data_IF_242149848736
#
_entry.id   IF_242149848736
#
_cell.length_a   1.000
_cell.length_b   1.000
_cell.length_c   1.000
_cell.angle_alpha   90.00
_cell.angle_beta   90.00
_cell.angle_gamma   90.00
#
_symmetry.space_group_name_H-M   'P 1'
#
loop_
_entity.id
_entity.type
_entity.pdbx_description
1 polymer ?
#
# COMPACT_ATOMS: atom_id res chain seq x y z
N UNK A 1 -5.72 -8.75 -3.90
CA UNK A 1 -7.71 -8.99 -4.69
C UNK A 1 -8.61 -7.93 -4.58
N UNK A 2 -8.82 -7.40 -2.73
CA UNK A 2 -10.34 -6.41 -2.48
C UNK A 2 -9.88 -5.63 -3.13
N UNK A 3 -8.44 -4.66 -3.68
CA UNK A 3 -8.86 -3.41 -4.62
C UNK A 3 -9.01 -3.80 -6.21
N UNK A 4 -8.50 -5.02 -6.45
CA UNK A 4 -9.06 -5.51 -7.84
C UNK A 4 -10.39 -5.91 -8.32
N UNK A 5 -10.99 -6.37 -7.10
CA UNK A 5 -12.68 -6.43 -7.19
C UNK A 5 -12.97 -5.19 -7.42
N UNK A 6 -13.06 -4.46 -6.18
CA UNK A 6 -13.90 -2.90 -6.18
C UNK A 6 -13.51 -2.13 -7.65
N UNK A 7 -12.43 -2.05 -8.18
CA UNK A 7 -11.55 -1.22 -9.46
C UNK A 7 -12.72 -2.15 -10.55
N UNK A 8 -12.92 -3.72 -10.50
CA UNK A 8 -13.92 -3.92 -11.50
C UNK A 8 -15.46 -3.70 -11.56
N UNK A 9 -15.83 -3.48 -10.34
CA UNK A 9 -16.99 -3.02 -10.00
C UNK A 9 -17.42 -1.64 -10.43
N UNK A 10 -16.47 -0.91 -10.32
CA UNK A 10 -16.55 0.76 -10.63
C UNK A 10 -16.10 0.88 -12.23
N UNK A 11 -15.30 0.33 -12.83
CA UNK A 11 -15.39 -0.33 -14.71
C UNK A 11 -16.45 -0.64 -15.11
N UNK A 12 -17.27 -1.57 -13.98
CA UNK A 12 -18.86 -2.16 -14.73
C UNK A 12 -19.49 -0.75 -14.77
N UNK A 13 -19.63 0.10 -13.99
CA UNK A 13 -20.75 1.15 -13.65
C UNK A 13 -20.36 2.19 -14.73
N UNK A 14 -19.25 2.26 -15.34
CA UNK A 14 -18.41 3.03 -16.24
C UNK A 14 -18.79 3.07 -17.70
N UNK A 15 -18.65 1.20 -17.82
CA UNK A 15 -18.74 0.61 -18.91
C UNK A 15 -20.76 0.67 -19.32
N UNK A 16 -21.41 0.77 -18.21
CA UNK A 16 -23.09 0.24 -18.26
C UNK A 16 -23.86 2.24 -19.02
N UNK A 17 -22.64 3.23 -18.53
CA UNK A 17 -22.61 4.72 -19.28
C UNK A 17 -22.28 4.91 -20.76
N UNK A 18 -21.54 3.49 -21.11
CA UNK A 18 -21.14 4.02 -22.40
C UNK A 18 -20.38 4.58 -22.69
N UNK A 19 -18.88 4.57 -21.63
CA UNK A 19 -17.55 4.75 -21.62
C UNK A 19 -16.49 3.81 -22.60
N UNK A 20 -15.90 4.08 -23.52
CA UNK A 20 -14.89 2.90 -24.03
C UNK A 20 -14.06 2.60 -22.71
N UNK A 21 -14.09 1.40 -22.71
CA UNK A 21 -12.94 0.65 -21.79
C UNK A 21 -11.25 1.16 -21.72
N UNK A 22 -10.56 1.39 -23.08
CA UNK A 22 -9.79 2.16 -23.36
C UNK A 22 -9.62 3.60 -22.75
N UNK A 23 -10.39 4.18 -22.63
CA UNK A 23 -10.52 5.22 -22.00
C UNK A 23 -10.63 5.15 -20.47
N UNK A 24 -11.03 4.11 -19.97
CA UNK A 24 -11.55 3.59 -18.11
C UNK A 24 -9.87 3.43 -17.73
N UNK A 25 -9.35 2.17 -18.82
CA UNK A 25 -7.96 2.01 -18.78
C UNK A 25 -7.30 3.36 -18.38
N UNK A 26 -6.99 3.74 -19.21
CA UNK A 26 -6.02 5.46 -19.42
C UNK A 26 -6.71 6.46 -18.46
N UNK A 27 -7.97 6.36 -17.97
CA UNK A 27 -7.79 7.50 -16.43
C UNK A 27 -7.63 6.49 -15.23
N UNK A 28 -8.15 4.84 -15.30
CA UNK A 28 -7.10 4.46 -14.05
C UNK A 28 -5.29 4.23 -14.26
N UNK A 29 -4.82 4.31 -15.41
CA UNK A 29 -3.67 4.56 -15.02
C UNK A 29 -3.08 6.12 -14.86
N UNK A 30 -3.90 7.04 -15.41
CA UNK A 30 -3.49 8.64 -14.89
C UNK A 30 -4.10 9.10 -13.29
N UNK A 31 -5.29 8.25 -12.98
CA UNK A 31 -5.30 8.17 -11.30
C UNK A 31 -4.51 7.36 -10.76
N UNK A 32 -3.88 6.25 -11.30
CA UNK A 32 -2.36 5.42 -10.24
C UNK A 32 -1.64 6.43 -10.30
N UNK A 33 -0.92 7.28 -11.22
CA UNK A 33 0.09 8.10 -11.46
C UNK A 33 -0.12 9.05 -10.16
N UNK A 34 -1.20 9.96 -9.97
CA UNK A 34 -1.38 10.83 -8.79
C UNK A 34 -1.42 10.66 -7.59
N UNK A 35 -1.92 9.12 -7.33
CA UNK A 35 -1.88 8.75 -6.12
C UNK A 35 -0.67 8.15 -5.73
N UNK A 36 0.59 8.00 -6.78
CA UNK A 36 1.87 7.72 -6.50
C UNK A 36 2.80 9.37 -6.24
N UNK A 37 1.97 10.41 -6.91
CA UNK A 37 2.52 11.61 -6.28
C UNK A 37 2.28 11.75 -4.79
N UNK A 38 0.47 11.45 -4.76
CA UNK A 38 0.07 11.65 -3.12
C UNK A 38 1.20 10.89 -2.12
N UNK A 39 1.20 9.83 -2.61
CA UNK A 39 1.85 9.04 -1.50
C UNK A 39 3.46 9.11 -1.36
N UNK A 40 4.12 10.03 -2.61
CA UNK A 40 5.50 10.38 -2.21
C UNK A 40 5.37 11.81 -1.41
N UNK A 41 4.21 12.42 -1.65
CA UNK A 41 4.18 13.99 -0.89
C UNK A 41 3.91 13.82 0.78
N UNK A 42 3.37 12.63 0.70
CA UNK A 42 2.76 12.45 2.35
C UNK A 42 4.18 11.28 2.88
N UNK A 43 4.76 10.81 2.39
CA UNK A 43 5.61 10.06 3.18
C UNK A 43 6.76 10.24 3.57
N UNK A 44 7.07 9.85 4.87
CA UNK A 44 8.21 10.52 5.52
C UNK A 44 9.29 9.43 5.41
N UNK A 45 10.95 9.99 5.15
CA UNK A 45 11.71 9.32 5.17
C UNK A 45 12.54 9.27 6.13
N UNK A 46 12.61 7.65 6.73
CA UNK A 46 13.34 7.46 7.88
C UNK A 46 14.69 6.62 7.46
N UNK A 47 15.92 7.61 7.93
CA UNK A 47 17.24 7.22 8.32
C UNK A 47 17.04 6.16 8.57
N UNK A 48 18.44 5.58 7.90
CA UNK A 48 18.36 3.85 8.79
C UNK A 48 19.58 4.25 9.94
N UNK A 49 18.93 3.91 10.94
CA UNK A 49 19.82 4.19 12.16
C UNK A 49 19.32 2.56 13.13
N UNK A 50 21.06 1.93 13.62
CA UNK A 50 20.73 0.60 14.52
C UNK A 50 19.25 1.41 15.92
N UNK A 51 19.63 2.63 16.08
CA UNK A 51 18.79 2.85 17.46
C UNK A 51 17.28 3.55 16.84
N UNK A 52 17.18 3.49 15.49
CA UNK A 52 15.43 4.01 14.93
C UNK A 52 14.84 3.42 15.72
N UNK A 53 13.53 4.02 16.34
CA UNK A 53 12.64 2.96 17.15
C UNK A 53 11.19 3.62 16.19
N UNK A 54 11.58 3.95 14.58
CA UNK A 54 10.46 3.93 13.85
C UNK A 54 10.87 2.78 13.24
N UNK A 55 12.07 1.94 13.11
CA UNK A 55 12.37 0.71 12.04
C UNK A 55 12.02 -0.25 12.79
N UNK A 56 11.74 -0.18 14.70
CA UNK A 56 11.13 -1.27 15.33
C UNK A 56 9.44 -1.09 15.36
N UNK A 57 8.98 0.07 14.89
CA UNK A 57 7.57 0.13 15.51
C UNK A 57 6.88 -0.35 13.67
N UNK A 58 7.62 -0.01 12.94
CA UNK A 58 7.70 -0.99 11.31
C UNK A 58 7.91 -1.99 11.69
N UNK A 59 9.01 -2.80 11.99
CA UNK A 59 8.96 -4.05 12.21
C UNK A 59 8.17 -4.73 12.52
N UNK A 60 8.07 -4.18 14.38
CA UNK A 60 6.81 -4.91 15.25
C UNK A 60 4.89 -4.41 14.06
N UNK A 61 5.14 -3.86 13.99
CA UNK A 61 3.81 -3.48 13.09
C UNK A 61 3.69 -4.67 11.82
N UNK A 62 4.57 -5.10 11.02
CA UNK A 62 4.83 -5.74 10.15
C UNK A 62 4.49 -7.04 10.13
N UNK A 63 4.99 -7.47 11.26
CA UNK A 63 5.50 -8.81 12.39
C UNK A 63 4.11 -9.14 12.72
N UNK A 64 2.89 -8.06 13.05
CA UNK A 64 1.77 -8.34 14.02
C UNK A 64 0.66 -9.09 13.43
N UNK A 65 0.56 -9.28 12.48
CA UNK A 65 0.12 -9.71 11.31
C UNK A 65 0.21 -11.79 10.88
N UNK A 66 1.58 -11.77 11.23
CA UNK A 66 2.64 -13.19 11.00
C UNK A 66 1.85 -13.67 12.15
N UNK A 67 2.51 -15.42 12.49
CA UNK A 67 2.23 -16.64 13.05
C UNK A 67 3.34 -16.16 14.22
N UNK A 68 4.20 -15.28 13.89
CA UNK A 68 5.33 -15.00 15.17
C UNK A 68 5.06 -13.65 16.22
N UNK A 69 3.29 -13.35 15.44
CA UNK A 69 3.12 -12.05 16.69
C UNK A 69 3.43 -12.06 17.92
N UNK A 70 3.32 -13.41 18.62
CA UNK A 70 3.54 -13.51 19.78
C UNK A 70 4.72 -13.10 20.42
N UNK A 71 6.35 -12.95 19.39
CA UNK A 71 7.72 -13.13 19.88
C UNK A 71 8.01 -11.92 19.31
N UNK A 72 6.74 -10.77 18.20
CA UNK A 72 7.34 -9.99 17.34
C UNK A 72 8.60 -9.23 17.69
N UNK A 73 8.90 -8.78 18.73
CA UNK A 73 9.70 -8.32 19.45
C UNK A 73 10.94 -8.71 19.60
N UNK A 74 11.17 -9.66 19.48
CA UNK A 74 12.50 -10.94 19.42
C UNK A 74 12.92 -10.70 18.07
N UNK A 75 11.50 -11.02 17.36
CA UNK A 75 12.46 -11.03 15.74
C UNK A 75 12.39 -9.92 15.24
N UNK A 76 11.71 -8.54 15.37
CA UNK A 76 11.85 -7.14 15.13
C UNK A 76 13.51 -7.32 15.57
N UNK A 77 14.04 -7.15 16.90
CA UNK A 77 15.30 -7.47 17.18
C UNK A 77 16.67 -8.22 16.41
N UNK A 78 16.22 -8.88 15.87
CA UNK A 78 16.61 -9.93 14.66
C UNK A 78 17.15 -9.50 13.33
N UNK A 79 15.88 -9.06 13.18
CA UNK A 79 16.10 -8.21 11.77
C UNK A 79 16.23 -7.04 11.55
N UNK A 80 17.09 -6.28 12.47
CA UNK A 80 17.96 -4.51 12.40
C UNK A 80 19.60 -5.24 12.03
#
# INVERSE_FOLDING_TARGET
>A
LVASSSLSEQSKALLDRGIHPIRIADGFDCACAVAVEVFDCISDRVEFSKENLLIDKALMASLSSKIVSKEHRQFAQIAI
#
